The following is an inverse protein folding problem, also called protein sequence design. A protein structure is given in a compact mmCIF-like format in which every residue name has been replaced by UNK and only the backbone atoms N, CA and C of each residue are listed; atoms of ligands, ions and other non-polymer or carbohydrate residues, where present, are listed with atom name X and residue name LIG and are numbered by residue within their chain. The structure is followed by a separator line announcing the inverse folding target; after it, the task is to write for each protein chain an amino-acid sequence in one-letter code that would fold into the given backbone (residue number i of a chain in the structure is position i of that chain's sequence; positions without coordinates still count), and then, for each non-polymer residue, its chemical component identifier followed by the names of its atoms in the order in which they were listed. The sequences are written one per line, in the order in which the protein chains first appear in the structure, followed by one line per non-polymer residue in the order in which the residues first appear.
data_IF_535790853858
#
_entry.id   IF_535790853858
#
_cell.length_a   1.000
_cell.length_b   1.000
_cell.length_c   1.000
_cell.angle_alpha   90.00
_cell.angle_beta   90.00
_cell.angle_gamma   90.00
#
_symmetry.space_group_name_H-M   'P 1'
#
loop_
_entity.id
_entity.type
_entity.pdbx_description
1 polymer ?
#
# COMPACT_ATOMS: atom_id res chain seq x y z
N UNK A 1 21.51 -12.66 -24.21
CA UNK A 1 21.20 -11.08 -23.52
C UNK A 1 20.19 -11.11 -22.66
N UNK A 2 20.70 -11.36 -21.16
CA UNK A 2 19.66 -10.99 -19.93
C UNK A 2 19.77 -9.43 -19.70
N UNK A 3 19.27 -8.60 -20.15
CA UNK A 3 19.41 -7.57 -19.34
C UNK A 3 18.52 -7.25 -18.14
N UNK A 4 19.59 -7.04 -17.05
CA UNK A 4 19.69 -7.09 -15.80
C UNK A 4 18.25 -5.78 -15.64
N UNK A 5 17.47 -5.65 -15.92
CA UNK A 5 16.23 -5.14 -15.61
C UNK A 5 16.50 -4.47 -14.27
N UNK A 6 16.73 -3.23 -13.48
CA UNK A 6 16.88 -3.16 -12.74
C UNK A 6 15.67 -3.00 -11.39
N UNK A 7 16.14 -3.62 -10.64
CA UNK A 7 14.82 -4.18 -9.87
C UNK A 7 14.70 -2.91 -9.24
N UNK A 8 14.07 -2.13 -9.27
CA UNK A 8 13.72 -1.14 -8.34
C UNK A 8 12.82 -1.42 -6.89
N UNK A 9 13.76 -1.66 -5.76
CA UNK A 9 13.51 -2.05 -4.18
C UNK A 9 12.91 -0.48 -3.95
N UNK A 10 11.41 -0.69 -3.15
CA UNK A 10 11.10 0.34 -2.01
C UNK A 10 12.31 1.07 -1.26
N UNK A 11 12.54 2.28 -1.49
CA UNK A 11 13.69 2.82 -0.43
C UNK A 11 13.49 2.87 0.93
N UNK A 12 13.83 2.81 1.88
CA UNK A 12 13.31 3.23 3.08
C UNK A 12 12.99 4.42 3.66
N UNK A 13 12.32 4.33 4.58
CA UNK A 13 11.27 5.62 4.80
C UNK A 13 12.10 6.93 4.83
N UNK A 14 12.95 7.04 5.08
CA UNK A 14 14.32 8.10 5.49
C UNK A 14 14.99 8.58 3.73
N UNK A 15 14.93 7.73 3.09
CA UNK A 15 14.93 8.31 1.91
C UNK A 15 14.21 9.00 1.57
N UNK A 16 13.21 9.63 1.95
CA UNK A 16 11.94 10.07 1.35
C UNK A 16 11.81 11.89 1.99
N UNK A 17 11.04 12.77 1.21
CA UNK A 17 11.56 13.91 2.23
C UNK A 17 10.52 13.49 2.98
N UNK A 18 10.86 14.59 4.04
CA UNK A 18 9.95 14.35 5.79
C UNK A 18 8.72 14.85 5.84
N UNK A 19 8.71 15.86 4.79
CA UNK A 19 6.68 15.98 4.64
C UNK A 19 6.13 15.82 3.21
N UNK A 20 6.67 14.51 2.89
CA UNK A 20 5.75 13.70 1.81
C UNK A 20 4.26 13.37 2.40
N UNK A 21 3.77 13.93 1.65
CA UNK A 21 2.16 14.05 1.83
C UNK A 21 1.42 13.60 0.55
N UNK A 22 1.89 12.83 -0.45
CA UNK A 22 1.24 11.89 -1.74
C UNK A 22 2.69 10.90 -1.78
N UNK A 23 2.72 9.59 -2.58
CA UNK A 23 3.43 9.29 -3.14
C UNK A 23 2.56 8.06 -3.77
N UNK A 24 3.26 8.33 -5.12
CA UNK A 24 2.35 6.77 -6.30
C UNK A 24 3.98 6.13 -6.61
N UNK A 25 3.41 4.84 -6.30
CA UNK A 25 4.51 3.90 -6.86
C UNK A 25 4.27 3.54 -7.91
N UNK A 26 4.80 3.10 -8.93
CA UNK A 26 4.66 2.48 -10.22
C UNK A 26 5.39 1.54 -10.36
N UNK A 27 4.79 0.11 -11.33
CA UNK A 27 5.92 -0.58 -11.69
C UNK A 27 7.45 -1.12 -10.55
N UNK A 28 6.95 -0.92 -9.10
CA UNK A 28 7.57 -1.53 -8.30
C UNK A 28 7.87 -3.11 -7.95
N UNK A 29 8.99 -4.00 -7.85
CA UNK A 29 8.89 -5.15 -7.63
C UNK A 29 8.67 -5.66 -6.24
N UNK A 30 9.26 -4.97 -5.40
CA UNK A 30 9.55 -4.89 -3.91
C UNK A 30 9.05 -3.99 -3.28
N UNK A 31 7.81 -3.63 -3.01
CA UNK A 31 7.18 -2.85 -2.09
C UNK A 31 7.15 -3.00 -0.71
N UNK A 32 7.51 -2.24 0.42
CA UNK A 32 8.02 -2.89 1.58
C UNK A 32 6.90 -1.75 2.03
N UNK A 33 5.55 -2.72 3.08
CA UNK A 33 4.17 -1.48 3.58
C UNK A 33 4.76 -1.27 4.68
N UNK A 34 5.48 -1.80 5.59
CA UNK A 34 6.43 -1.37 6.87
C UNK A 34 6.87 -0.01 6.83
N UNK A 35 7.88 0.14 5.42
CA UNK A 35 8.70 1.79 4.85
C UNK A 35 7.85 3.02 4.91
N UNK A 36 7.17 2.13 3.78
CA UNK A 36 5.94 3.31 3.86
C UNK A 36 4.96 3.80 4.50
N UNK A 37 4.58 2.95 5.58
CA UNK A 37 4.11 2.93 6.62
C UNK A 37 4.37 4.22 8.01
N UNK A 38 5.99 4.24 7.56
CA UNK A 38 6.56 5.34 8.81
C UNK A 38 6.71 6.26 8.63
N UNK A 39 6.00 7.06 7.57
CA UNK A 39 5.76 8.19 6.76
C UNK A 39 5.06 9.59 7.43
N UNK A 40 5.33 9.68 8.18
CA UNK A 40 4.68 10.48 9.19
C UNK A 40 3.26 11.45 8.83
N UNK A 41 3.24 11.90 7.33
CA UNK A 41 2.51 12.94 6.46
C UNK A 41 2.34 12.30 5.57
N UNK A 42 2.31 11.02 5.35
CA UNK A 42 1.83 10.65 4.29
C UNK A 42 -0.01 10.59 4.28
N UNK A 43 -0.14 11.14 3.05
CA UNK A 43 -2.05 11.47 3.63
C UNK A 43 -2.49 10.45 1.83
N UNK A 44 -1.40 10.03 1.28
CA UNK A 44 -2.18 10.03 -0.07
C UNK A 44 -0.96 8.88 -0.49
N UNK A 45 -1.54 7.70 -0.43
CA UNK A 45 -0.57 6.31 -1.17
C UNK A 45 -1.69 5.56 -2.75
N UNK A 46 -0.71 5.52 -3.32
CA UNK A 46 -1.29 4.82 -5.01
C UNK A 46 -0.36 4.03 -5.03
N UNK A 47 -0.57 2.48 -5.32
CA UNK A 47 0.05 1.47 -5.63
C UNK A 47 -0.77 0.91 -6.77
N UNK A 48 0.31 0.74 -7.91
CA UNK A 48 0.12 0.48 -9.74
C UNK A 48 1.22 -0.85 -10.18
N UNK A 49 0.62 -1.34 -10.68
CA UNK A 49 1.44 -2.48 -11.02
C UNK A 49 2.89 -3.10 -10.22
N UNK A 50 2.45 -3.40 -8.86
CA UNK A 50 3.54 -2.81 -7.89
C UNK A 50 3.22 -4.54 -6.85
N UNK A 51 4.41 -5.16 -6.49
CA UNK A 51 4.11 -6.20 -6.04
C UNK A 51 4.59 -5.54 -4.50
N UNK A 52 4.22 -6.29 -3.21
CA UNK A 52 4.35 -6.54 -1.56
C UNK A 52 5.73 -7.32 -1.75
N UNK A 53 6.68 -7.20 -1.15
CA UNK A 53 8.07 -7.86 -0.79
C UNK A 53 7.75 -9.32 0.04
N UNK A 54 7.02 -8.74 1.08
CA UNK A 54 6.97 -9.29 2.08
C UNK A 54 6.26 -10.56 2.73
N UNK A 55 5.05 -10.70 2.32
CA UNK A 55 4.11 -11.50 2.65
C UNK A 55 3.20 -12.47 1.19
N UNK A 56 3.97 -12.62 0.21
CA UNK A 56 3.80 -13.65 -0.90
C UNK A 56 2.15 -12.92 -1.40
N UNK A 57 1.63 -11.42 -1.48
CA UNK A 57 0.13 -11.03 -1.69
C UNK A 57 -0.45 -11.10 -0.48
N UNK A 58 0.11 -11.04 0.77
CA UNK A 58 -0.76 -10.31 1.60
C UNK A 58 -0.08 -9.06 2.23
N UNK A 59 -1.15 -7.57 2.09
CA UNK A 59 -0.86 -6.50 2.40
C UNK A 59 -1.14 -6.63 4.00
N UNK A 60 -0.21 -6.43 4.96
CA UNK A 60 0.22 -6.10 6.78
C UNK A 60 0.18 -5.11 6.57
N UNK A 61 -0.58 -4.50 7.36
CA UNK A 61 -0.71 -3.00 8.45
C UNK A 61 -0.65 -3.33 9.45
N UNK A 62 0.50 -2.66 9.81
CA UNK A 62 0.71 -3.07 11.13
C UNK A 62 -0.07 -1.48 12.48
N UNK A 63 -0.25 -2.17 13.95
CA UNK A 63 -1.32 -0.93 14.78
C UNK A 63 -0.32 0.43 14.68
N UNK A 64 -0.78 1.59 14.48
CA UNK A 64 -0.18 2.92 14.26
C UNK A 64 0.53 3.18 13.29
N UNK A 65 0.38 2.17 12.09
CA UNK A 65 1.03 2.05 10.85
C UNK A 65 0.02 3.20 10.04
N UNK A 66 0.91 4.41 9.20
CA UNK A 66 -0.14 4.80 8.40
C UNK A 66 -0.94 6.26 9.44
N UNK A 67 -0.30 6.68 10.15
CA UNK A 67 -0.58 7.59 11.07
C UNK A 67 -1.81 8.51 10.74
N UNK A 68 -1.66 9.53 9.10
CA UNK A 68 -2.28 10.17 8.28
C UNK A 68 -2.60 10.14 7.00
N UNK A 69 -2.83 8.71 6.47
CA UNK A 69 -3.28 8.26 5.92
C UNK A 69 -4.90 8.13 5.39
N UNK A 70 -5.17 9.36 4.70
CA UNK A 70 -6.56 9.85 4.15
C UNK A 70 -7.19 8.98 2.76
N UNK A 71 -6.30 8.59 2.16
CA UNK A 71 -7.02 7.56 1.04
C UNK A 71 -5.60 7.03 0.17
N UNK A 72 -6.21 5.62 0.11
CA UNK A 72 -5.32 4.27 -0.37
C UNK A 72 -6.19 3.82 -1.82
N UNK A 73 -5.23 4.03 -2.95
CA UNK A 73 -5.75 3.33 -4.20
C UNK A 73 -4.38 2.08 -4.29
N UNK A 74 -5.14 0.93 -4.94
CA UNK A 74 -4.83 -0.29 -5.08
C UNK A 74 -4.92 -0.29 -6.87
N UNK A 75 -4.29 -0.38 -7.72
CA UNK A 75 -4.51 -0.86 -8.91
C UNK A 75 -3.50 -1.77 -9.52
N UNK A 76 -3.66 -2.47 -10.41
CA UNK A 76 -3.22 -3.74 -11.20
C UNK A 76 -1.91 -4.31 -9.69
N UNK A 77 -2.49 -4.38 -8.72
CA UNK A 77 -2.20 -5.38 -7.81
C UNK A 77 -2.56 -6.75 -8.02
N UNK A 78 -2.86 -7.35 -8.96
CA UNK A 78 -2.81 -8.63 -9.14
C UNK A 78 -2.59 -9.96 -8.79
N UNK A 79 -1.33 -9.94 -7.89
CA UNK A 79 -1.06 -10.71 -6.92
C UNK A 79 -0.92 -10.72 -5.63
N UNK A 80 -2.11 -9.75 -5.40
CA UNK A 80 -2.64 -9.07 -4.05
C UNK A 80 -3.88 -10.17 -3.53
N UNK A 81 -3.94 -11.00 -2.60
CA UNK A 81 -5.07 -11.90 -2.49
C UNK A 81 -5.67 -11.76 -1.04
N UNK A 82 -5.06 -10.32 0.33
CA UNK A 82 -5.70 -10.23 0.99
C UNK A 82 -5.07 -8.34 1.99
N UNK A 83 -6.18 -7.90 2.33
CA UNK A 83 -5.28 -7.02 3.30
C UNK A 83 -5.87 -6.95 4.93
N UNK A 84 -4.75 -7.07 5.35
CA UNK A 84 -4.67 -8.00 6.69
C UNK A 84 -4.23 -6.31 7.39
N UNK A 85 -5.17 -5.89 8.37
CA UNK A 85 -5.15 -4.37 9.28
C UNK A 85 -4.77 -4.74 11.02
N UNK A 86 -4.07 -4.81 11.27
CA UNK A 86 -4.16 -4.92 13.08
C UNK A 86 -5.01 -3.54 13.11
N UNK A 87 -5.57 -3.49 14.34
CA UNK A 87 -6.44 -2.74 15.30
C UNK A 87 -5.76 -0.88 14.81
N UNK A 88 -6.29 -0.17 15.09
CA UNK A 88 -5.90 1.45 15.01
C UNK A 88 -4.37 1.60 13.68
N UNK A 89 -4.68 0.34 12.70
CA UNK A 89 -4.25 0.66 11.63
C UNK A 89 -4.85 1.66 10.41
N UNK A 90 -4.20 2.61 9.86
CA UNK A 90 -4.49 3.24 9.11
C UNK A 90 -6.12 4.34 10.01
N UNK A 91 -5.77 4.70 10.80
CA UNK A 91 -6.63 5.21 11.84
C UNK A 91 -7.71 6.19 11.07
N UNK A 92 -6.91 6.91 10.23
CA UNK A 92 -7.53 8.23 9.24
C UNK A 92 -7.75 7.65 7.94
N UNK A 93 -7.97 6.28 7.67
CA UNK A 93 -8.17 6.22 6.26
C UNK A 93 -10.10 6.61 6.11
N UNK A 94 -10.05 7.14 4.96
CA UNK A 94 -11.55 7.72 4.42
C UNK A 94 -11.79 7.00 3.45
N UNK A 95 -10.84 6.36 2.69
CA UNK A 95 -11.36 5.95 1.49
C UNK A 95 -9.87 4.82 0.76
N UNK A 96 -10.62 3.65 0.25
CA UNK A 96 -9.74 2.55 -0.32
C UNK A 96 -10.29 2.44 -1.76
N UNK A 97 -9.61 2.69 -2.79
CA UNK A 97 -9.65 2.51 -4.12
C UNK A 97 -9.39 0.94 -4.27
N UNK A 98 -10.10 -0.22 -4.91
CA UNK A 98 -9.57 -1.13 -5.58
C UNK A 98 -10.19 -0.75 -6.83
N UNK A 99 -9.16 -0.89 -7.84
CA UNK A 99 -8.90 -1.44 -9.06
C UNK A 99 -8.46 -2.35 -10.36
N UNK A 100 -9.23 -3.07 -11.02
CA UNK A 100 -8.22 -4.08 -11.42
C UNK A 100 -7.21 -5.55 -9.99
N UNK A 101 -7.71 -5.41 -9.03
CA UNK A 101 -7.19 -6.25 -8.24
C UNK A 101 -7.61 -7.82 -8.56
N UNK A 102 -7.54 -9.05 -9.56
CA UNK A 102 -8.40 -9.82 -9.43
C UNK A 102 -7.98 -10.52 -8.20
N UNK A 103 -7.14 -11.04 -7.59
CA UNK A 103 -6.86 -11.74 -7.04
C UNK A 103 -7.39 -11.58 -5.45
N UNK A 104 -7.55 -10.63 -5.28
CA UNK A 104 -8.13 -9.49 -4.02
C UNK A 104 -9.43 -10.42 -3.28
N UNK A 105 -9.28 -11.60 -2.49
CA UNK A 105 -10.54 -11.92 -2.47
C UNK A 105 -10.73 -11.58 -0.78
N UNK A 106 -9.79 -11.30 0.12
CA UNK A 106 -10.23 -10.93 1.58
C UNK A 106 -10.57 -9.42 2.00
N UNK A 107 -11.34 -9.08 2.26
CA UNK A 107 -11.16 -7.33 2.78
C UNK A 107 -12.09 -6.89 3.82
N UNK A 108 -12.52 -8.44 4.62
CA UNK A 108 -13.40 -8.56 6.03
C UNK A 108 -12.43 -7.49 7.64
N UNK A 109 -11.44 -7.37 7.30
CA UNK A 109 -10.54 -6.94 8.45
C UNK A 109 -10.34 -5.09 7.91
N UNK A 110 -11.40 -4.61 7.10
CA UNK A 110 -10.99 -3.19 6.82
C UNK A 110 -12.43 -2.36 7.62
N UNK A 111 -11.87 -1.22 8.18
CA UNK A 111 -12.51 -0.62 9.38
C UNK A 111 -14.41 -0.17 8.64
N UNK A 112 -15.08 -0.25 9.20
CA UNK A 112 -17.00 -0.10 8.67
C UNK A 112 -16.87 1.32 8.44
N UNK A 113 -15.70 2.26 8.95
CA UNK A 113 -16.22 3.84 8.42
C UNK A 113 -15.30 3.90 6.90
N UNK A 114 -14.74 2.90 6.35
CA UNK A 114 -14.00 3.11 5.02
C UNK A 114 -14.85 3.23 4.09
N UNK A 115 -14.90 4.40 3.11
CA UNK A 115 -15.32 3.82 1.64
C UNK A 115 -14.65 2.72 1.09
N UNK A 116 -15.15 1.99 0.57
CA UNK A 116 -14.42 1.28 -0.47
C UNK A 116 -15.49 1.22 -1.77
N UNK A 117 -14.42 1.23 -3.03
CA UNK A 117 -15.17 1.62 -4.15
C UNK A 117 -14.45 0.59 -5.20
N UNK A 118 -15.09 0.24 -5.63
CA UNK A 118 -14.55 -0.99 -6.89
C UNK A 118 -14.54 -0.12 -8.07
N UNK A 119 -13.73 0.32 -8.61
CA UNK A 119 -13.58 1.16 -10.10
C UNK A 119 -12.99 0.49 -11.06
#
# INVERSE_FOLDING_TARGET
MAGHGISFKCPAAGAFPPNLSQLTLSNVKDVSMEELGKLPKLQYLTLKHSYVSENMGRMKISHGGYPCLKALSLKRMDHLTVIDMEEGGMSRLKQLRIRHCTDLKNTENLPKHIIVSFV
#
